data_IF_572916615491
#
_entry.id   IF_572916615491
#
_cell.length_a   1.000
_cell.length_b   1.000
_cell.length_c   1.000
_cell.angle_alpha   90.00
_cell.angle_beta   90.00
_cell.angle_gamma   90.00
#
_symmetry.space_group_name_H-M   'P 1'
#
loop_
_entity.id
_entity.type
_entity.pdbx_description
1 polymer ?
#
# COMPACT_ATOMS: atom_id res chain seq x y z
N UNK A 1 -23.68 -12.51 -8.61
CA UNK A 1 -23.08 -12.46 -7.17
C UNK A 1 -21.66 -11.45 -7.14
N UNK A 2 -22.16 -10.26 -6.78
CA UNK A 2 -20.40 -9.56 -6.96
C UNK A 2 -20.04 -10.21 -5.64
N UNK A 3 -18.46 -10.47 -5.62
CA UNK A 3 -17.28 -10.60 -4.56
C UNK A 3 -17.37 -9.43 -3.99
N UNK A 4 -18.24 -9.57 -2.69
CA UNK A 4 -17.93 -8.17 -2.36
C UNK A 4 -16.37 -8.41 -1.70
N UNK A 5 -15.98 -7.35 -1.92
CA UNK A 5 -14.23 -7.34 -1.69
C UNK A 5 -14.30 -6.70 -0.03
N UNK A 6 -12.88 -7.49 1.15
CA UNK A 6 -12.80 -7.03 1.91
C UNK A 6 -12.69 -5.35 2.03
N UNK A 7 -12.47 -4.48 3.27
CA UNK A 7 -12.03 -3.17 3.07
C UNK A 7 -11.27 -3.05 3.99
N UNK A 8 -10.02 -1.89 3.93
CA UNK A 8 -8.88 -1.82 4.18
C UNK A 8 -8.66 -0.56 4.52
N UNK A 9 -8.90 0.21 6.16
CA UNK A 9 -8.81 1.27 6.66
C UNK A 9 -7.19 1.93 6.35
N UNK A 10 -6.95 3.19 6.00
CA UNK A 10 -5.50 3.66 6.20
C UNK A 10 -6.38 4.63 7.52
N UNK A 11 -5.21 4.53 8.75
CA UNK A 11 -5.12 5.36 9.85
C UNK A 11 -4.01 5.76 9.90
N UNK A 12 -3.34 6.88 9.78
CA UNK A 12 -2.45 8.34 9.72
C UNK A 12 -1.90 7.77 11.11
N UNK A 13 -0.77 7.87 11.56
CA UNK A 13 -0.05 8.47 12.84
C UNK A 13 -0.42 7.73 13.99
N UNK A 14 -0.77 6.28 14.03
CA UNK A 14 -1.01 5.44 15.15
C UNK A 14 0.14 4.43 15.10
N UNK A 15 -0.56 3.77 16.73
CA UNK A 15 0.70 2.44 16.67
C UNK A 15 0.25 1.21 16.59
N UNK A 16 0.54 0.07 16.11
CA UNK A 16 -0.39 -1.15 16.11
C UNK A 16 -0.58 -1.04 17.89
N UNK A 17 -0.23 -1.09 18.93
CA UNK A 17 -0.09 -1.48 20.08
C UNK A 17 -1.65 -0.03 20.77
N UNK A 18 -2.05 1.03 20.38
CA UNK A 18 -2.78 1.92 20.35
C UNK A 18 -4.23 1.66 20.06
N UNK A 19 -3.89 1.07 18.51
CA UNK A 19 -5.23 0.24 17.74
C UNK A 19 -5.98 -0.94 18.60
N UNK A 20 -4.80 -1.70 18.98
CA UNK A 20 -4.92 -2.96 20.00
C UNK A 20 -6.18 -2.83 20.96
N UNK A 21 -4.81 -1.50 22.07
CA UNK A 21 -6.16 -0.76 23.36
C UNK A 21 -7.64 0.00 22.79
N UNK A 22 -7.34 0.35 21.50
CA UNK A 22 -8.44 0.82 21.03
C UNK A 22 -9.19 0.15 20.39
N UNK A 23 -9.57 -1.30 19.95
CA UNK A 23 -9.94 -2.33 19.40
C UNK A 23 -11.10 -2.36 19.68
N UNK A 24 -11.67 -2.76 21.16
CA UNK A 24 -12.90 -3.36 21.68
C UNK A 24 -13.87 -2.02 21.19
N UNK A 25 -13.27 -0.75 21.34
CA UNK A 25 -14.25 0.11 20.76
C UNK A 25 -14.55 0.67 19.60
N UNK A 26 -13.66 0.17 18.57
CA UNK A 26 -13.56 0.81 17.69
C UNK A 26 -14.22 -0.14 16.78
N UNK A 27 -13.96 -1.90 16.91
CA UNK A 27 -14.15 -3.03 16.08
C UNK A 27 -15.64 -4.05 16.46
N UNK A 28 -16.26 -3.72 18.06
CA UNK A 28 -17.35 -4.18 18.93
C UNK A 28 -16.97 -5.48 18.69
N UNK A 29 -17.94 -6.23 18.39
CA UNK A 29 -18.48 -7.47 17.99
C UNK A 29 -17.28 -8.14 17.20
N UNK A 30 -17.11 -7.13 16.41
CA UNK A 30 -15.91 -7.83 15.34
C UNK A 30 -14.47 -8.53 16.01
N UNK A 31 -14.36 -7.58 17.12
CA UNK A 31 -13.02 -8.14 17.58
C UNK A 31 -13.03 -8.72 19.01
N UNK A 32 -12.77 -9.67 18.79
CA UNK A 32 -12.54 -10.78 19.73
C UNK A 32 -11.31 -10.48 20.62
N UNK A 33 -11.36 -9.95 22.10
CA UNK A 33 -10.45 -9.46 22.91
C UNK A 33 -9.48 -10.89 23.58
N UNK A 34 -10.06 -11.97 23.90
CA UNK A 34 -9.48 -13.45 24.10
C UNK A 34 -8.67 -14.03 22.92
N UNK A 35 -9.01 -13.63 21.44
CA UNK A 35 -8.03 -14.21 20.62
C UNK A 35 -6.70 -13.92 20.42
N UNK A 36 -6.05 -15.11 20.77
CA UNK A 36 -4.47 -14.99 20.73
C UNK A 36 -4.07 -14.52 19.72
N UNK A 37 -3.25 -13.48 19.64
CA UNK A 37 -2.93 -12.67 18.61
C UNK A 37 -1.04 -12.49 18.17
N UNK A 38 -0.47 -12.32 17.32
CA UNK A 38 1.30 -12.10 17.01
C UNK A 38 1.37 -11.19 15.83
N UNK A 39 2.39 -10.64 16.41
CA UNK A 39 2.69 -9.49 15.13
C UNK A 39 4.81 -10.08 14.79
N UNK A 40 4.01 -10.96 13.13
CA UNK A 40 5.22 -11.04 12.61
C UNK A 40 5.62 -9.83 11.28
N UNK A 41 6.55 -10.26 10.75
CA UNK A 41 7.18 -9.51 9.59
C UNK A 41 7.32 -9.79 8.52
N UNK A 42 6.87 -9.09 7.48
CA UNK A 42 6.62 -9.03 5.98
C UNK A 42 7.72 -8.75 5.02
N UNK A 43 8.45 -9.72 4.42
CA UNK A 43 9.84 -8.59 3.32
C UNK A 43 9.14 -8.81 1.83
N UNK A 44 8.40 -7.72 1.44
CA UNK A 44 7.93 -7.07 0.29
C UNK A 44 8.87 -6.22 -1.07
N UNK A 45 9.08 -6.81 -2.42
CA UNK A 45 9.71 -5.47 -3.15
C UNK A 45 8.89 -3.88 -2.84
N UNK A 46 9.67 -3.16 -3.53
CA UNK A 46 9.42 -1.69 -2.64
C UNK A 46 7.60 -1.44 -3.67
N UNK A 47 8.03 -2.31 -5.17
CA UNK A 47 6.85 -1.40 -6.26
C UNK A 47 5.57 -2.45 -6.04
N UNK A 48 6.06 -3.69 -4.89
CA UNK A 48 4.10 -4.37 -4.50
C UNK A 48 3.83 -3.81 -3.35
N UNK A 49 4.74 -2.67 -2.80
CA UNK A 49 3.83 -2.44 -1.23
C UNK A 49 2.37 -1.91 -1.28
N UNK A 50 2.20 -1.48 -2.66
CA UNK A 50 0.22 -1.09 -2.72
C UNK A 50 -0.45 -2.20 -2.83
N UNK A 51 0.12 -3.30 -3.19
CA UNK A 51 -0.72 -4.44 -3.12
C UNK A 51 -0.53 -5.15 -1.41
N UNK A 52 0.39 -5.11 -1.08
CA UNK A 52 0.49 -5.68 0.03
C UNK A 52 -0.48 -5.12 1.29
N UNK A 53 -0.55 -3.26 1.00
CA UNK A 53 -1.28 -2.10 1.55
C UNK A 53 -3.20 -2.48 1.72
N UNK A 54 -3.29 -3.55 0.61
CA UNK A 54 -5.03 -4.01 0.36
C UNK A 54 -4.56 -5.67 0.42
N UNK A 55 -3.83 -6.30 1.01
CA UNK A 55 -3.61 -7.53 0.69
C UNK A 55 -4.92 -8.49 1.02
N UNK A 56 -5.14 -7.74 2.83
CA UNK A 56 -6.47 -8.14 3.51
C UNK A 56 -7.75 -8.39 2.60
N UNK A 57 -7.93 -7.00 1.46
CA UNK A 57 -9.17 -7.19 0.74
C UNK A 57 -9.41 -7.95 0.07
N UNK A 58 -8.40 -9.05 -0.39
CA UNK A 58 -8.35 -10.16 -1.34
C UNK A 58 -8.76 -11.84 -0.34
N UNK A 59 -8.43 -11.48 1.05
CA UNK A 59 -8.35 -12.90 2.23
C UNK A 59 -9.63 -12.66 2.96
N UNK A 60 -10.18 -13.54 3.14
CA UNK A 60 -11.27 -13.89 4.18
C UNK A 60 -10.31 -14.73 5.37
N UNK A 61 -10.31 -13.28 6.49
CA UNK A 61 -10.38 -13.55 7.73
C UNK A 61 -11.70 -13.04 8.59
N UNK A 62 -11.80 -13.58 10.00
CA UNK A 62 -12.48 -13.55 10.69
C UNK A 62 -12.03 -12.04 11.72
N UNK A 63 -10.71 -12.06 11.86
CA UNK A 63 -10.77 -10.91 13.13
C UNK A 63 -10.02 -9.71 12.61
N UNK A 64 -9.61 -8.28 12.58
CA UNK A 64 -9.03 -7.85 12.33
C UNK A 64 -7.86 -7.31 11.90
N UNK A 65 -7.03 -7.06 11.01
CA UNK A 65 -5.50 -7.71 10.55
C UNK A 65 -5.09 -6.14 10.71
N UNK A 66 -3.72 -5.57 11.69
CA UNK A 66 -3.41 -4.18 11.86
C UNK A 66 -2.16 -4.71 11.08
N UNK A 67 -1.59 -3.61 10.59
CA UNK A 67 0.06 -3.70 9.45
C UNK A 67 0.24 -2.04 9.22
N UNK A 68 1.70 -2.16 9.77
CA UNK A 68 2.43 -1.28 9.49
C UNK A 68 3.61 -1.07 9.05
N UNK A 69 4.36 -0.42 7.77
CA UNK A 69 5.58 -0.51 7.30
C UNK A 69 6.53 0.61 8.13
N UNK A 70 7.61 -0.17 8.21
CA UNK A 70 8.78 0.33 8.62
C UNK A 70 9.89 0.96 7.79
N UNK A 71 10.26 2.16 8.18
CA UNK A 71 11.34 2.55 7.38
C UNK A 71 12.65 2.51 8.05
N UNK A 72 13.33 1.97 7.71
CA UNK A 72 14.82 1.84 8.52
C UNK A 72 15.66 2.74 8.00
N UNK A 73 15.52 4.20 8.58
CA UNK A 73 16.09 5.20 8.30
C UNK A 73 17.70 5.57 8.39
N UNK A 74 17.75 4.90 10.18
CA UNK A 74 18.78 5.29 10.68
C UNK A 74 19.91 3.73 10.82
N UNK A 75 18.66 2.56 11.14
CA UNK A 75 19.36 1.25 10.87
C UNK A 75 19.94 1.04 9.90
N UNK A 76 19.65 1.77 8.73
CA UNK A 76 19.87 1.54 7.42
C UNK A 76 21.28 0.66 7.54
N UNK A 77 22.14 1.12 7.67
CA UNK A 77 23.67 0.56 8.02
C UNK A 77 24.23 -0.82 8.75
N UNK A 78 23.16 -0.94 9.61
CA UNK A 78 23.00 -2.23 10.05
C UNK A 78 22.85 -3.57 9.80
N UNK A 79 21.87 -3.33 8.51
CA UNK A 79 21.27 -3.93 7.55
C UNK A 79 22.17 -4.29 6.50
N UNK A 80 22.83 -3.41 6.10
CA UNK A 80 23.74 -3.41 4.49
C UNK A 80 24.88 -4.44 6.04
N UNK A 81 25.53 -4.05 6.70
CA UNK A 81 26.91 -4.88 7.44
C UNK A 81 25.51 -6.30 7.62
N UNK A 82 24.84 -6.40 7.29
CA UNK A 82 24.51 -7.73 7.38
C UNK A 82 24.06 -8.29 5.82
N UNK A 83 24.26 -7.79 4.77
CA UNK A 83 24.65 -8.22 3.22
C UNK A 83 23.22 -7.72 2.89
N UNK A 84 22.22 -7.06 3.71
CA UNK A 84 20.70 -6.96 3.25
C UNK A 84 20.57 -5.39 3.05
N UNK A 85 20.08 -5.07 1.38
CA UNK A 85 19.96 -3.91 1.21
C UNK A 85 19.10 -3.58 1.30
N UNK A 86 18.23 -2.23 2.14
CA UNK A 86 17.39 -1.99 2.78
C UNK A 86 16.52 -1.27 1.83
N UNK A 87 17.15 -0.92 0.24
CA UNK A 87 16.28 -0.07 -0.61
C UNK A 87 15.59 -1.02 -1.68
N UNK A 88 15.90 -2.36 -1.41
CA UNK A 88 15.33 -3.27 -2.26
C UNK A 88 13.68 -3.99 -1.82
N UNK A 89 13.78 -3.73 -0.53
CA UNK A 89 12.43 -3.94 0.32
C UNK A 89 11.56 -3.03 1.18
N UNK A 90 10.26 -3.43 1.46
CA UNK A 90 9.65 -2.78 2.57
C UNK A 90 9.60 -3.70 3.88
N UNK A 91 9.55 -3.15 4.34
CA UNK A 91 9.33 -3.98 5.98
C UNK A 91 7.70 -3.68 6.34
N UNK A 92 7.26 -4.57 6.37
CA UNK A 92 5.84 -4.12 7.35
C UNK A 92 5.48 -5.38 8.19
N UNK A 93 5.54 -4.57 9.37
CA UNK A 93 4.94 -5.07 10.54
C UNK A 93 2.99 -6.14 10.36
N UNK A 94 2.70 -6.84 10.93
CA UNK A 94 1.47 -7.14 10.81
C UNK A 94 0.87 -8.00 12.19
N UNK A 95 0.08 -7.20 12.96
CA UNK A 95 -0.50 -8.28 13.46
C UNK A 95 -2.09 -8.78 13.55
N UNK A 96 -1.66 -9.90 13.71
CA UNK A 96 -2.85 -10.79 13.15
C UNK A 96 -3.51 -12.15 14.15
N UNK A 97 -4.91 -12.13 14.03
CA UNK A 97 -4.98 -13.24 14.97
C UNK A 97 -4.50 -14.76 14.66
N UNK A 98 -3.51 -15.37 15.51
CA UNK A 98 -2.92 -16.63 15.25
C UNK A 98 -3.58 -18.01 14.26
N UNK A 99 -5.52 -18.13 14.23
CA UNK A 99 -6.37 -18.59 13.37
C UNK A 99 -6.55 -17.93 12.32
N UNK A 100 -6.11 -16.68 11.61
CA UNK A 100 -6.45 -16.59 10.70
C UNK A 100 -4.71 -16.05 9.47
N UNK A 101 -3.83 -16.50 10.53
CA UNK A 101 -2.33 -16.46 9.63
C UNK A 101 -2.59 -17.58 8.74
N UNK A 102 -2.99 -18.60 8.45
CA UNK A 102 -2.77 -19.75 7.79
C UNK A 102 -3.44 -19.27 6.38
N UNK A 103 -4.89 -18.84 6.37
CA UNK A 103 -5.48 -18.23 4.76
C UNK A 103 -5.37 -16.95 4.70
N UNK A 104 -4.11 -16.28 5.68
CA UNK A 104 -3.52 -14.94 5.34
C UNK A 104 -2.52 -14.99 4.35
N UNK A 105 -1.91 -16.38 4.76
CA UNK A 105 -0.15 -16.74 4.10
C UNK A 105 -0.34 -17.94 2.99
N UNK A 106 -1.34 -17.83 2.99
CA UNK A 106 -1.78 -19.47 2.07
C UNK A 106 -1.38 -19.14 0.57
N UNK A 107 -2.39 -17.64 -0.06
CA UNK A 107 -1.77 -17.29 -1.07
C UNK A 107 -0.51 -16.79 -1.54
N UNK A 108 0.02 -16.25 -0.68
CA UNK A 108 1.70 -15.68 -0.90
C UNK A 108 2.47 -17.08 -1.18
N UNK A 109 2.26 -18.20 -0.19
CA UNK A 109 3.51 -18.93 0.24
C UNK A 109 2.78 -20.00 -1.34
N UNK A 110 1.88 -20.38 -1.27
CA UNK A 110 1.29 -21.51 -2.65
C UNK A 110 1.63 -20.88 -3.90
N UNK A 111 1.10 -19.73 -4.29
CA UNK A 111 0.83 -19.38 -5.52
C UNK A 111 2.04 -18.16 -5.93
N UNK A 112 2.62 -17.50 -5.00
CA UNK A 112 3.67 -16.09 -4.96
C UNK A 112 5.24 -16.65 -4.52
N UNK A 113 5.36 -18.09 -4.30
CA UNK A 113 6.75 -18.89 -3.85
C UNK A 113 6.87 -17.79 -2.46
N UNK A 114 6.44 -17.26 -1.69
CA UNK A 114 6.88 -16.63 -0.13
C UNK A 114 7.58 -18.00 0.51
N UNK A 115 8.60 -16.95 1.10
CA UNK A 115 9.17 -18.33 1.91
C UNK A 115 8.96 -17.72 3.81
N UNK A 116 8.74 -19.01 4.42
CA UNK A 116 8.78 -18.61 5.86
C UNK A 116 10.51 -18.75 6.62
N UNK A 117 10.28 -17.59 7.00
CA UNK A 117 12.08 -18.12 8.12
C UNK A 117 11.45 -17.35 9.55
N UNK A 118 12.34 -17.61 10.73
CA UNK A 118 12.77 -16.80 12.04
C UNK A 118 13.22 -15.52 11.77
N UNK A 119 12.78 -14.46 12.62
CA UNK A 119 13.46 -13.72 12.41
C UNK A 119 13.57 -12.71 14.35
N UNK A 120 15.04 -12.55 14.38
CA UNK A 120 14.93 -11.50 15.91
C UNK A 120 14.38 -9.98 15.84
N UNK A 121 13.50 -9.57 15.96
CA UNK A 121 13.68 -8.35 16.21
C UNK A 121 14.32 -7.91 17.55
N UNK A 122 15.50 -6.73 17.23
CA UNK A 122 16.58 -6.20 18.24
C UNK A 122 15.77 -5.34 18.33
N UNK A 123 16.65 -4.64 19.64
CA UNK A 123 16.37 -2.97 19.95
C UNK A 123 17.72 -2.25 19.40
N UNK A 124 17.45 -1.07 18.70
CA UNK A 124 18.54 -0.64 17.44
C UNK A 124 19.56 -0.52 18.79
N UNK A 125 21.16 -0.51 18.67
CA UNK A 125 22.31 -0.05 19.46
C UNK A 125 22.52 1.14 19.53
N UNK A 126 22.98 1.40 20.81
CA UNK A 126 22.93 2.79 21.00
C UNK A 126 24.08 3.64 20.23
N UNK A 127 24.83 2.49 19.91
CA UNK A 127 26.10 3.52 18.92
C UNK A 127 25.26 4.11 17.58
N UNK A 128 23.96 3.63 17.42
CA UNK A 128 23.08 4.12 16.17
C UNK A 128 23.06 6.03 16.78
N UNK A 129 23.11 6.42 18.04
CA UNK A 129 22.57 7.60 18.30
C UNK A 129 21.20 8.16 18.48
N UNK A 130 20.28 7.51 18.31
CA UNK A 130 18.96 7.95 18.14
C UNK A 130 18.20 7.98 19.37
N UNK A 131 17.87 9.92 19.96
CA UNK A 131 17.82 10.48 21.01
C UNK A 131 16.32 9.64 21.61
N UNK A 132 15.66 9.27 20.76
CA UNK A 132 14.32 8.63 21.44
C UNK A 132 13.80 7.16 21.53
N UNK A 133 15.30 6.67 20.88
CA UNK A 133 15.20 5.05 21.36
C UNK A 133 14.85 4.56 22.78
N UNK A 134 14.17 3.22 22.64
CA UNK A 134 14.22 2.79 24.11
C UNK A 134 14.18 1.32 24.01
N UNK A 135 15.08 0.95 24.55
CA UNK A 135 15.39 -0.61 24.69
C UNK A 135 14.44 -1.41 25.07
N UNK A 136 14.38 -2.48 24.29
CA UNK A 136 13.25 -3.55 24.10
C UNK A 136 14.28 -5.14 24.37
N UNK A 137 13.98 -6.17 24.94
CA UNK A 137 14.14 -7.48 25.30
C UNK A 137 14.44 -7.82 23.55
N UNK A 138 15.17 -8.64 22.79
CA UNK A 138 14.66 -9.46 21.72
C UNK A 138 14.04 -10.37 21.53
N UNK A 139 13.07 -10.35 20.67
CA UNK A 139 11.38 -11.28 20.23
C UNK A 139 12.28 -12.23 19.28
N UNK A 140 12.35 -13.13 19.27
CA UNK A 140 11.77 -14.73 18.35
C UNK A 140 10.40 -14.35 17.50
N UNK A 141 10.22 -13.66 16.18
CA UNK A 141 8.81 -13.90 15.54
C UNK A 141 9.26 -14.77 13.97
N UNK A 142 7.75 -14.60 13.83
CA UNK A 142 8.18 -15.42 12.31
C UNK A 142 8.40 -14.35 10.93
N UNK A 143 9.03 -14.53 10.37
CA UNK A 143 8.90 -13.83 8.84
C UNK A 143 8.40 -14.50 7.58
N UNK A 144 8.14 -13.68 7.04
CA UNK A 144 7.46 -14.06 5.30
C UNK A 144 8.40 -13.13 4.53
N UNK A 145 9.22 -13.81 3.47
CA UNK A 145 9.46 -12.65 2.35
C UNK A 145 9.13 -13.09 0.90
N UNK A 146 9.25 -12.46 0.52
CA UNK A 146 9.41 -12.81 -1.16
C UNK A 146 10.10 -13.46 -1.86
N UNK A 147 10.46 -14.22 -2.68
CA UNK A 147 11.36 -15.14 -2.81
C UNK A 147 12.35 -14.34 -3.18
N UNK A 148 12.40 -13.08 -4.00
CA UNK A 148 13.49 -12.24 -4.61
C UNK A 148 14.28 -11.43 -3.82
N UNK A 149 14.20 -11.59 -2.37
CA UNK A 149 14.78 -10.80 -1.63
C UNK A 149 15.27 -11.91 -0.78
N UNK A 150 16.58 -11.22 -0.54
CA UNK A 150 17.35 -12.39 0.28
C UNK A 150 16.80 -12.53 2.12
N UNK A 151 17.28 -13.57 2.93
CA UNK A 151 16.74 -13.73 3.88
C UNK A 151 17.36 -12.89 5.30
N UNK A 152 16.72 -12.04 6.30
CA UNK A 152 17.36 -11.73 7.42
C UNK A 152 17.34 -12.58 8.70
N UNK A 153 18.40 -12.32 9.28
CA UNK A 153 18.18 -13.08 10.89
C UNK A 153 17.51 -12.05 11.81
N UNK A 154 18.15 -11.21 11.83
CA UNK A 154 18.08 -9.84 12.68
C UNK A 154 17.50 -8.70 12.00
N UNK A 155 16.21 -8.07 12.60
CA UNK A 155 15.93 -6.98 12.31
C UNK A 155 15.89 -5.65 13.98
N UNK A 156 16.26 -4.29 13.21
CA UNK A 156 16.97 -3.29 14.42
C UNK A 156 15.99 -2.58 14.36
N UNK A 157 14.80 -2.11 15.38
CA UNK A 157 13.74 -1.79 15.69
C UNK A 157 14.27 -0.59 17.06
N UNK A 158 13.95 1.23 16.61
CA UNK A 158 14.08 2.06 18.10
C UNK A 158 13.35 1.50 19.10
N UNK A 159 12.29 1.26 18.53
CA UNK A 159 10.93 0.49 19.74
C UNK A 159 10.61 -0.60 19.40
N UNK A 160 9.66 -1.46 20.23
CA UNK A 160 8.77 -2.61 20.00
C UNK A 160 7.98 -2.97 18.59
N UNK A 161 7.83 -3.48 17.82
CA UNK A 161 7.06 -3.44 17.07
C UNK A 161 5.77 -2.30 16.75
N UNK A 162 5.12 -3.23 18.20
CA UNK A 162 3.85 -2.83 18.35
C UNK A 162 3.86 -1.46 18.67
N UNK A 163 4.93 -0.41 18.81
CA UNK A 163 4.89 0.88 19.29
C UNK A 163 5.46 1.73 18.02
N UNK A 164 5.52 1.30 17.19
CA UNK A 164 5.90 1.92 16.15
C UNK A 164 5.07 2.69 15.42
N UNK A 165 5.42 4.06 15.28
CA UNK A 165 4.42 4.92 14.40
C UNK A 165 4.09 5.04 13.36
N UNK A 166 3.22 5.20 12.64
CA UNK A 166 3.22 5.30 10.74
C UNK A 166 1.85 5.30 10.64
N UNK A 167 2.11 5.00 9.03
CA UNK A 167 0.56 4.36 8.80
C UNK A 167 -0.36 3.61 8.55
N UNK A 168 -0.67 3.25 9.44
CA UNK A 168 -1.37 1.88 10.00
C UNK A 168 -2.75 1.38 8.52
N UNK A 169 -2.93 0.01 8.47
CA UNK A 169 -3.76 -0.25 7.51
C UNK A 169 -4.28 -1.39 7.76
N UNK A 170 -5.73 -1.66 8.28
CA UNK A 170 -6.53 -2.41 9.22
C UNK A 170 -7.33 -3.37 8.05
N UNK A 171 -7.36 -4.22 7.60
CA UNK A 171 -8.02 -4.63 7.01
C UNK A 171 -9.12 -5.31 8.46
N UNK A 172 -9.95 -4.94 7.35
CA UNK A 172 -12.08 -5.58 8.17
C UNK A 172 -12.27 -6.83 7.53
N UNK A 173 -12.75 -8.01 7.80
CA UNK A 173 -13.75 -9.19 7.92
C UNK A 173 -14.77 -8.35 6.97
N UNK A 174 -15.01 -9.28 5.60
CA UNK A 174 -15.58 -9.23 4.88
C UNK A 174 -17.58 -9.26 4.76
N UNK A 175 -18.00 -9.69 5.93
CA UNK A 175 -18.89 -9.88 6.41
C UNK A 175 -19.31 -8.38 7.07
N UNK A 176 -18.48 -8.01 8.21
CA UNK A 176 -18.51 -6.66 8.71
C UNK A 176 -18.32 -5.67 8.34
N UNK A 177 -17.29 -6.11 7.06
CA UNK A 177 -17.29 -4.85 5.95
C UNK A 177 -18.19 -4.18 4.95
N UNK A 178 -19.38 -5.17 4.95
CA UNK A 178 -20.58 -4.88 4.31
C UNK A 178 -21.42 -4.29 5.28
N UNK A 179 -21.50 -4.76 6.54
CA UNK A 179 -22.23 -4.14 7.59
C UNK A 179 -22.03 -2.66 7.48
N UNK A 180 -20.83 -2.92 7.83
CA UNK A 180 -20.65 -1.22 8.21
C UNK A 180 -20.42 0.07 6.84
N UNK A 181 -20.36 -1.09 5.29
CA UNK A 181 -20.57 0.15 4.51
C UNK A 181 -21.90 0.59 4.47
N UNK A 182 -22.63 -0.69 4.94
CA UNK A 182 -24.36 -0.44 4.63
C UNK A 182 -24.71 0.84 5.54
N UNK A 183 -24.03 0.84 6.76
CA UNK A 183 -24.37 2.02 8.10
C UNK A 183 -24.21 3.35 7.10
N UNK A 184 -22.67 3.15 6.78
CA UNK A 184 -22.28 4.47 6.31
C UNK A 184 -22.69 5.32 4.73
N UNK A 185 -23.02 3.99 4.29
CA UNK A 185 -24.51 4.31 3.29
C UNK A 185 -25.66 5.31 3.45
N UNK A 186 -26.12 4.37 4.33
CA UNK A 186 -27.19 4.94 5.03
C UNK A 186 -27.77 6.40 6.13
N UNK A 187 -26.15 6.69 6.74
CA UNK A 187 -25.81 8.03 7.51
C UNK A 187 -25.11 8.87 6.42
N UNK A 188 -24.99 8.70 5.30
CA UNK A 188 -24.47 9.47 4.14
C UNK A 188 -25.42 9.54 3.31
N UNK A 189 -26.87 9.15 3.42
CA UNK A 189 -28.26 9.36 2.86
C UNK A 189 -27.96 8.90 1.35
N UNK A 190 -26.80 8.75 0.42
CA UNK A 190 -26.61 7.74 -0.71
C UNK A 190 -27.54 6.75 -1.05
N UNK A 191 -28.95 7.36 -1.27
CA UNK A 191 -29.82 5.61 -0.95
C UNK A 191 -31.14 6.01 -1.16
N UNK A 192 -31.65 7.29 -2.02
CA UNK A 192 -32.83 8.05 -2.70
C UNK A 192 -32.92 8.56 -4.17
N UNK A 193 -31.76 7.52 -4.61
CA UNK A 193 -31.96 7.89 -6.43
C UNK A 193 -33.74 7.20 -6.22
N UNK A 194 -34.64 8.27 -6.50
CA UNK A 194 -36.02 8.07 -6.57
C UNK A 194 -35.71 7.42 -8.08
N UNK A 195 -36.23 6.36 -8.19
CA UNK A 195 -36.76 5.28 -9.34
C UNK A 195 -37.77 5.71 -9.98
N UNK A 196 -37.59 6.46 -11.39
CA UNK A 196 -38.73 7.69 -12.04
C UNK A 196 -39.75 6.30 -12.14
N UNK A 197 -41.01 6.47 -11.99
CA UNK A 197 -41.96 5.72 -11.66
C UNK A 197 -42.41 5.03 -13.36
N UNK A 198 -42.86 3.96 -13.44
CA UNK A 198 -43.03 3.63 -14.90
C UNK A 198 -44.30 4.32 -15.10
N UNK A 199 -44.68 4.55 -16.68
CA UNK A 199 -45.95 5.04 -16.79
C UNK A 199 -46.98 3.88 -16.48
N UNK A 200 -47.77 4.10 -15.95
CA UNK A 200 -48.89 3.23 -15.30
C UNK A 200 -49.85 3.11 -16.86
N UNK A 201 -50.52 1.51 -17.12
CA UNK A 201 -51.09 1.11 -18.50
C UNK A 201 -51.99 1.40 -18.41
N UNK A 202 -52.41 2.16 -19.08
CA UNK A 202 -53.88 2.46 -19.84
C UNK A 202 -54.83 0.91 -19.67
N UNK A 203 -56.04 0.79 -19.54
CA UNK A 203 -56.73 0.05 -19.75
C UNK A 203 -57.29 -0.83 -20.50
N UNK A 204 -57.21 -2.21 -20.89
CA UNK A 204 -58.21 -2.83 -22.31
C UNK A 204 -59.18 -2.87 -22.40
N UNK A 205 -59.77 -2.46 -23.61
CA UNK A 205 -61.20 -2.37 -23.87
C UNK A 205 -61.78 -3.36 -24.89
N UNK A 206 -62.49 -3.77 -25.04
CA UNK A 206 -62.84 -5.85 -25.59
C UNK A 206 -63.01 -5.61 -27.34
N UNK A 207 -63.28 -7.02 -27.91
CA UNK A 207 -62.96 -6.77 -29.32
C UNK A 207 -64.04 -7.15 -30.20
N UNK A 208 -64.44 -6.60 -31.67
CA UNK A 208 -65.29 -7.24 -32.85
C UNK A 208 -64.79 -6.20 -34.01
N UNK A 209 -65.02 -6.42 -35.32
CA UNK A 209 -64.80 -7.28 -35.87
C UNK A 209 -63.92 -6.85 -37.52
N UNK A 210 -63.94 -7.25 -38.18
CA UNK A 210 -63.39 -7.50 -39.62
C UNK A 210 -64.21 -7.14 -40.62
N UNK A 211 -64.37 -6.48 -41.74
CA UNK A 211 -64.45 -6.89 -42.89
C UNK A 211 -63.25 -6.06 -43.98
N UNK A 212 -63.10 -6.98 -44.97
CA UNK A 212 -62.17 -7.31 -45.95
C UNK A 212 -62.37 -5.88 -47.28
N UNK A 213 -61.17 -5.88 -48.07
CA UNK A 213 -61.26 -5.81 -49.79
C UNK A 213 -60.34 -4.90 -50.06
N UNK A 214 -59.35 -5.31 -50.39
CA UNK A 214 -58.31 -4.66 -51.76
C UNK A 214 -58.96 -4.45 -52.76
N UNK A 215 -58.39 -4.24 -54.04
CA UNK A 215 -57.52 -3.37 -54.62
C UNK A 215 -57.27 -2.50 -55.75
N UNK A 216 -56.27 -2.07 -56.46
CA UNK A 216 -55.36 -1.34 -57.58
C UNK A 216 -55.65 -0.06 -57.08
N UNK A 217 -54.32 0.75 -57.55
CA UNK A 217 -53.60 0.87 -58.73
C UNK A 217 -52.05 1.38 -58.96
N UNK A 218 -51.07 1.13 -59.64
CA UNK A 218 -49.77 1.76 -60.08
C UNK A 218 -50.06 2.16 -61.90
N UNK A 219 -49.53 3.10 -62.38
CA UNK A 219 -48.03 3.55 -62.12
C UNK A 219 -47.76 4.80 -62.33
N UNK A 220 -46.10 5.44 -62.75
CA UNK A 220 -45.63 5.86 -63.38
C UNK A 220 -45.60 7.60 -63.35
N UNK A 221 -44.45 8.43 -63.52
CA UNK A 221 -43.05 8.09 -63.74
C UNK A 221 -42.51 9.19 -63.38
N UNK A 222 -41.36 9.26 -63.37
CA UNK A 222 -40.37 10.80 -63.55
C UNK A 222 -39.99 12.22 -62.86
N UNK A 223 -38.71 12.80 -62.41
CA UNK A 223 -37.46 12.20 -63.12
C UNK A 223 -36.14 12.90 -61.91
N UNK A 224 -35.32 12.49 -62.10
CA UNK A 224 -34.02 12.95 -61.79
C UNK A 224 -33.32 14.57 -61.25
N UNK A 225 -32.57 14.29 -60.16
CA UNK A 225 -31.15 13.83 -60.23
C UNK A 225 -29.99 15.07 -59.09
N UNK A 226 -29.33 14.87 -58.84
CA UNK A 226 -28.06 13.99 -59.04
C UNK A 226 -27.08 14.19 -57.77
N UNK A 227 -25.98 13.40 -57.85
CA UNK A 227 -25.16 13.85 -56.90
C UNK A 227 -24.63 13.67 -55.49
N UNK A 228 -24.18 12.65 -55.27
CA UNK A 228 -23.17 12.39 -53.78
C UNK A 228 -21.79 13.41 -54.08
N UNK A 229 -20.95 13.76 -53.55
CA UNK A 229 -19.97 12.66 -52.33
C UNK A 229 -19.94 13.55 -51.47
N UNK A 230 -18.98 12.10 -50.22
CA UNK A 230 -18.00 11.77 -49.64
C UNK A 230 -17.38 12.92 -48.66
N UNK A 231 -17.03 12.32 -47.38
CA UNK A 231 -15.98 12.68 -46.34
C UNK A 231 -14.80 12.95 -47.40
N UNK A 232 -13.93 13.76 -46.40
CA UNK A 232 -12.62 13.05 -46.26
C UNK A 232 -12.06 13.49 -44.75
N UNK A 233 -11.11 12.65 -44.33
CA UNK A 233 -10.15 12.97 -43.04
C UNK A 233 -9.09 14.00 -43.36
N UNK A 234 -8.72 14.48 -42.14
CA UNK A 234 -7.23 14.77 -42.25
C UNK A 234 -7.33 15.95 -40.52
N UNK A 235 -6.21 15.22 -39.64
CA UNK A 235 -5.01 15.21 -39.39
C UNK A 235 -4.08 15.98 -39.54
N UNK A 236 -3.88 16.36 -38.47
CA UNK A 236 -2.37 17.00 -37.51
C UNK A 236 -2.44 18.69 -37.45
N UNK A 237 -1.66 18.99 -36.49
CA UNK A 237 -0.29 19.86 -35.91
C UNK A 237 0.20 20.87 -36.99
N UNK A 238 1.03 22.08 -36.52
CA UNK A 238 1.92 22.20 -35.81
C UNK A 238 1.30 23.87 -35.03
N UNK A 239 1.60 24.55 -34.12
CA UNK A 239 3.38 24.08 -33.75
C UNK A 239 3.98 26.09 -33.36
N UNK A 240 4.30 26.04 -32.24
CA UNK A 240 5.56 26.74 -32.16
C UNK A 240 5.04 28.84 -31.62
N UNK A 241 5.45 29.66 -30.90
CA UNK A 241 6.40 29.34 -29.56
C UNK A 241 6.45 30.87 -29.36
N UNK A 242 6.34 31.41 -27.95
CA UNK A 242 7.18 32.07 -27.58
C UNK A 242 7.40 31.94 -25.88
N UNK A 243 8.64 31.04 -25.12
CA UNK A 243 9.76 31.96 -24.43
C UNK A 243 9.42 32.88 -23.47
N UNK A 244 9.59 32.74 -22.85
CA UNK A 244 10.20 33.58 -21.78
C UNK A 244 11.09 33.19 -20.48
N UNK A 245 12.61 32.10 -20.07
CA UNK A 245 13.00 31.90 -19.53
C UNK A 245 13.59 32.71 -18.41
N UNK A 246 13.99 32.63 -17.11
CA UNK A 246 15.34 32.78 -16.40
C UNK A 246 15.59 31.99 -15.57
N UNK A 247 16.51 31.83 -16.10
CA UNK A 247 17.66 31.53 -15.37
C UNK A 247 18.50 32.56 -14.74
N UNK A 248 18.95 31.86 -13.43
CA UNK A 248 19.95 32.85 -12.62
C UNK A 248 21.09 31.74 -11.85
N UNK A 249 22.06 32.11 -12.30
CA UNK A 249 23.86 31.52 -12.62
C UNK A 249 24.22 32.31 -11.71
N UNK A 250 25.51 31.22 -11.41
CA UNK A 250 26.57 31.46 -10.45
C UNK A 250 26.99 33.39 -11.12
N UNK A 251 28.16 33.93 -10.45
CA UNK A 251 29.00 35.11 -10.25
C UNK A 251 30.21 35.17 -9.25
N UNK A 252 31.26 34.59 -9.69
CA UNK A 252 32.70 34.15 -9.06
C UNK A 252 33.56 35.69 -8.86
N UNK A 253 34.48 35.45 -7.62
CA UNK A 253 35.90 35.59 -7.47
C UNK A 253 35.74 37.00 -7.44
N UNK A 254 37.51 37.26 -7.16
CA UNK A 254 39.14 36.85 -6.86
C UNK A 254 39.54 38.17 -5.45
N UNK A 255 40.56 37.74 -5.00
CA UNK A 255 42.07 36.48 -4.74
C UNK A 255 43.06 36.62 -4.00
N UNK A 256 43.27 35.78 -3.22
CA UNK A 256 45.24 35.95 -2.77
C UNK A 256 45.31 35.62 -1.45
N UNK A 257 45.18 34.70 -0.92
CA UNK A 257 46.81 34.76 -0.15
C UNK A 257 47.43 33.02 -0.09
N UNK A 258 48.21 33.02 -1.37
CA UNK A 258 49.20 31.96 -1.35
C UNK A 258 50.50 31.78 0.09
N UNK A 259 49.99 30.72 0.52
CA UNK A 259 51.77 30.87 1.32
C UNK A 259 51.83 29.13 1.64
N UNK A 260 53.41 28.77 1.05
CA UNK A 260 54.02 27.81 0.59
C UNK A 260 55.05 27.58 1.59
N UNK A 261 55.09 26.44 2.46
CA UNK A 261 56.49 26.35 2.82
C UNK A 261 55.69 24.46 3.51
N UNK A 262 56.72 23.33 2.99
CA UNK A 262 56.83 22.49 3.32
C UNK A 262 57.94 22.25 4.59
N UNK A 263 58.59 21.20 4.91
CA UNK A 263 58.28 19.88 5.32
C UNK A 263 59.50 19.67 6.92
N UNK A 264 59.36 18.30 7.19
CA UNK A 264 59.92 17.84 8.47
C UNK A 264 59.49 17.89 10.12
N UNK A 265 59.37 17.40 10.59
CA UNK A 265 60.03 15.83 11.28
C UNK A 265 59.07 15.08 12.47
N UNK A 266 58.79 14.13 11.96
CA UNK A 266 59.36 12.60 12.66
C UNK A 266 59.34 12.78 13.91
N UNK A 267 59.31 11.45 14.59
CA UNK A 267 59.16 10.67 16.21
C UNK A 267 57.66 11.59 16.94
N UNK A 268 57.05 10.51 17.77
CA UNK A 268 57.40 8.72 18.21
C UNK A 268 56.46 8.54 18.52
N UNK A 269 56.06 6.57 18.25
CA UNK A 269 55.68 6.14 18.60
C UNK A 269 55.98 5.57 20.25
N UNK A 270 54.76 5.87 21.35
CA UNK A 270 55.08 5.24 22.49
C UNK A 270 54.58 3.62 22.27
N UNK A 271 55.44 2.46 22.85
CA UNK A 271 54.46 1.29 22.49
C UNK A 271 54.20 0.84 24.08
N UNK A 272 53.08 0.07 24.08
CA UNK A 272 52.77 -1.16 25.81
C UNK A 272 53.51 -1.33 25.80
N UNK A 273 53.72 -2.05 27.44
CA UNK A 273 54.50 -2.99 27.87
C UNK A 273 53.78 -4.64 28.16
N UNK A 274 54.26 -5.14 27.23
CA UNK A 274 53.87 -7.17 27.34
C UNK A 274 54.92 -7.36 28.62
N UNK A 275 54.20 -7.70 29.70
CA UNK A 275 54.72 -8.66 30.44
C UNK A 275 53.83 -9.81 30.71
N UNK A 276 55.03 -10.96 30.12
CA UNK A 276 54.70 -12.68 30.90
C UNK A 276 56.08 -12.86 31.42
N UNK A 277 55.85 -13.43 32.57
CA UNK A 277 56.01 -14.57 33.11
C UNK A 277 57.92 -14.53 33.32
N UNK A 278 58.26 -14.89 34.46
CA UNK A 278 57.96 -16.49 35.09
C UNK A 278 57.07 -16.75 36.10
#
# INVERSE_FOLDING_TARGET
MGAEMGITAMIPDMTVGQLMNEASARWGEIWDPHATRMTLLMLCPRKERKMMELHGDMIEHGQPVISVFHRPRAEAHLLKEQGFDPRSASFMFVNIATADMGPWMQQLINNEGWLRNSIQLASTPFSVGLPSQRPFEAVQTLCFRHPSLSALEQYFLPFPAESLPGKCFVSLPRRAAAEMARQQAEVLGVGRLEKPAPPEPEPVAPPAPVPAQQPREAPAAEAKSDAAPESPSNESLPGEDENAAAEQAEVPLPPGSTSKASPEEEKERVPLPSASAP
#
